data_IF_008570966031
#
_entry.id   IF_008570966031
#
_cell.length_a   1.000
_cell.length_b   1.000
_cell.length_c   1.000
_cell.angle_alpha   90.00
_cell.angle_beta   90.00
_cell.angle_gamma   90.00
#
_symmetry.space_group_name_H-M   'P 1'
#
loop_
_entity.id
_entity.type
_entity.pdbx_description
1 polymer ?
#
# COMPACT_ATOMS: atom_id res chain seq x y z
N UNK A 1 20.73 -8.67 -10.45
CA UNK A 1 20.53 -6.87 -10.67
C UNK A 1 20.52 -6.81 -9.26
N UNK A 2 21.84 -5.86 -8.59
CA UNK A 2 21.92 -5.37 -7.43
C UNK A 2 20.66 -3.35 -7.66
N UNK A 3 20.21 -3.77 -6.66
CA UNK A 3 19.14 -2.61 -6.36
C UNK A 3 19.89 -1.22 -7.13
N UNK A 4 20.55 -0.89 -6.91
CA UNK A 4 21.62 0.41 -6.81
C UNK A 4 21.78 -0.01 -8.29
N UNK A 5 21.89 -1.11 -9.43
CA UNK A 5 21.62 -0.87 -10.49
C UNK A 5 20.63 -0.59 -11.12
N UNK A 6 19.60 -1.19 -10.80
CA UNK A 6 18.69 -0.58 -11.21
C UNK A 6 17.71 0.73 -11.27
N UNK A 7 18.64 1.49 -9.64
CA UNK A 7 18.02 2.70 -9.36
C UNK A 7 19.04 3.66 -10.51
N UNK A 8 20.05 3.25 -10.87
CA UNK A 8 20.91 3.81 -11.94
C UNK A 8 20.28 3.80 -13.17
N UNK A 9 19.96 2.44 -13.45
CA UNK A 9 18.99 3.20 -15.20
C UNK A 9 17.51 3.52 -15.11
N UNK A 10 16.95 3.18 -13.72
CA UNK A 10 15.40 4.06 -13.66
C UNK A 10 16.16 5.60 -14.03
N UNK A 11 16.86 6.49 -13.09
CA UNK A 11 17.45 7.59 -13.43
C UNK A 11 18.02 8.09 -14.42
N UNK A 12 18.97 6.93 -15.18
CA UNK A 12 18.86 7.25 -16.55
C UNK A 12 17.69 7.65 -17.28
N UNK A 13 16.53 6.87 -17.21
CA UNK A 13 15.69 7.02 -17.94
C UNK A 13 14.82 8.08 -17.70
N UNK A 14 15.23 8.54 -16.56
CA UNK A 14 14.34 10.01 -16.24
C UNK A 14 15.10 11.22 -16.69
N UNK A 15 16.44 11.03 -16.70
CA UNK A 15 17.40 12.13 -17.09
C UNK A 15 16.80 11.97 -18.90
N UNK A 16 16.68 10.98 -19.62
CA UNK A 16 16.25 11.38 -20.78
C UNK A 16 14.71 11.60 -21.03
N UNK A 17 13.89 12.36 -20.26
CA UNK A 17 12.57 12.76 -20.18
C UNK A 17 11.61 11.31 -20.51
N UNK A 18 11.61 10.27 -19.95
CA UNK A 18 11.20 9.12 -19.92
C UNK A 18 9.84 9.53 -18.61
N UNK A 19 8.53 8.94 -18.80
CA UNK A 19 7.92 8.89 -17.66
C UNK A 19 7.74 7.73 -17.19
N UNK A 20 7.19 7.78 -15.60
CA UNK A 20 7.52 6.35 -15.16
C UNK A 20 5.72 6.26 -15.22
N UNK A 21 5.32 5.35 -15.13
CA UNK A 21 3.82 4.84 -15.34
C UNK A 21 3.44 4.39 -14.27
N UNK A 22 1.98 4.87 -13.86
CA UNK A 22 1.03 3.45 -12.63
C UNK A 22 1.34 2.00 -12.51
N UNK A 23 1.97 1.26 -13.80
CA UNK A 23 2.01 0.04 -14.16
C UNK A 23 3.31 -0.81 -13.77
N UNK A 24 3.46 -1.35 -13.46
CA UNK A 24 4.74 -2.13 -13.10
C UNK A 24 4.62 -3.64 -14.41
N UNK A 25 6.21 -4.36 -14.35
CA UNK A 25 6.31 -5.05 -15.10
C UNK A 25 6.17 -6.42 -14.24
N UNK A 26 6.24 -7.84 -15.24
CA UNK A 26 5.80 -8.69 -14.16
C UNK A 26 6.96 -9.20 -13.33
N UNK A 27 8.29 -8.60 -13.06
CA UNK A 27 9.40 -8.79 -12.40
C UNK A 27 9.09 -7.98 -11.26
N UNK A 28 7.86 -6.82 -11.26
CA UNK A 28 7.64 -6.27 -9.99
C UNK A 28 8.42 -4.71 -10.36
N UNK A 29 9.20 -4.37 -11.40
CA UNK A 29 9.56 -2.98 -11.38
C UNK A 29 8.75 -1.90 -12.36
N UNK A 30 8.79 -0.69 -12.00
CA UNK A 30 8.09 0.09 -12.52
C UNK A 30 8.08 -0.07 -14.15
N UNK A 31 7.01 0.41 -15.15
CA UNK A 31 7.43 0.71 -16.08
C UNK A 31 7.20 1.93 -16.71
N UNK A 32 7.98 2.81 -17.65
CA UNK A 32 8.30 3.13 -18.41
C UNK A 32 7.90 3.80 -19.90
N UNK A 33 7.21 4.97 -20.06
CA UNK A 33 7.22 5.52 -21.33
C UNK A 33 7.92 6.71 -22.22
N UNK A 34 9.24 6.05 -23.26
CA UNK A 34 10.22 7.05 -23.55
C UNK A 34 9.76 6.78 -25.21
N UNK A 35 9.08 8.60 -25.75
CA UNK A 35 8.47 8.61 -26.91
C UNK A 35 7.63 7.70 -27.21
N UNK A 36 6.80 7.40 -26.43
CA UNK A 36 5.64 6.45 -26.60
C UNK A 36 6.01 5.10 -26.64
N UNK A 37 7.11 4.01 -26.67
CA UNK A 37 7.59 3.36 -25.86
C UNK A 37 7.17 2.80 -24.72
N UNK A 38 7.05 1.53 -24.19
CA UNK A 38 6.93 0.89 -23.14
C UNK A 38 7.67 0.11 -22.58
N UNK A 39 9.37 1.01 -21.46
CA UNK A 39 10.30 0.07 -21.42
C UNK A 39 10.21 -0.34 -20.02
N UNK A 40 10.95 -1.43 -20.10
CA UNK A 40 11.57 -2.17 -18.06
C UNK A 40 12.59 -1.69 -17.78
N UNK A 41 13.09 -1.17 -16.70
CA UNK A 41 14.38 -0.71 -16.22
C UNK A 41 15.58 -2.34 -16.34
N UNK A 42 14.80 -3.49 -15.90
CA UNK A 42 15.29 -5.11 -15.79
C UNK A 42 15.36 -5.64 -16.36
N UNK A 43 14.08 -5.59 -17.30
CA UNK A 43 13.89 -6.78 -18.18
C UNK A 43 14.28 -6.27 -19.63
N UNK A 44 14.30 -5.13 -20.26
CA UNK A 44 14.61 -4.74 -21.43
C UNK A 44 15.61 -4.34 -21.63
N UNK A 45 17.01 -4.49 -20.53
CA UNK A 45 18.04 -4.39 -21.04
C UNK A 45 18.69 -5.51 -20.05
N UNK A 46 18.35 -6.40 -20.15
CA UNK A 46 18.87 -7.93 -19.99
C UNK A 46 19.99 -8.37 -21.47
N UNK A 47 20.48 -7.84 -21.96
CA UNK A 47 21.64 -8.01 -22.45
C UNK A 47 22.63 -6.67 -23.13
N UNK A 48 23.47 -6.57 -21.84
CA UNK A 48 25.11 -5.86 -22.12
C UNK A 48 26.11 -6.67 -21.77
N UNK A 49 26.41 -7.45 -21.76
CA UNK A 49 27.69 -7.75 -21.87
C UNK A 49 28.08 -6.81 -22.70
N UNK A 50 29.69 -5.82 -23.18
CA UNK A 50 29.64 -5.20 -24.41
C UNK A 50 30.16 -5.68 -25.42
N UNK A 51 29.63 -5.22 -26.58
CA UNK A 51 29.63 -5.61 -27.69
C UNK A 51 30.74 -4.69 -28.44
N UNK A 52 31.84 -4.96 -28.44
CA UNK A 52 32.97 -4.50 -29.70
C UNK A 52 31.96 -4.50 -31.10
N UNK A 53 31.86 -3.61 -31.80
CA UNK A 53 32.03 -3.56 -33.20
C UNK A 53 30.69 -3.83 -33.75
N UNK A 54 30.14 -3.22 -34.83
CA UNK A 54 29.17 -3.69 -36.26
C UNK A 54 28.17 -2.86 -36.27
N UNK A 55 27.95 -1.99 -36.56
CA UNK A 55 26.76 -1.18 -37.57
C UNK A 55 26.11 -2.34 -38.78
N UNK A 56 24.70 -2.63 -38.69
CA UNK A 56 23.75 -2.04 -39.86
C UNK A 56 22.71 -2.16 -39.55
N UNK A 57 21.68 -1.41 -40.12
CA UNK A 57 20.17 -0.86 -40.39
C UNK A 57 19.46 -2.60 -40.75
N UNK A 58 18.33 -2.51 -40.60
CA UNK A 58 16.96 -2.51 -41.18
C UNK A 58 15.75 -2.66 -40.65
N UNK A 59 14.68 -1.82 -40.96
CA UNK A 59 13.33 -1.60 -40.51
C UNK A 59 12.50 -2.82 -40.56
N UNK A 60 11.17 -3.37 -40.06
CA UNK A 60 9.83 -3.31 -40.99
C UNK A 60 9.24 -2.88 -39.56
N UNK A 61 7.96 -2.09 -40.48
CA UNK A 61 7.19 -1.74 -40.76
C UNK A 61 5.86 -2.28 -40.24
N UNK A 62 4.97 -2.55 -40.01
CA UNK A 62 3.98 -1.33 -40.27
C UNK A 62 2.35 -1.47 -39.72
N UNK A 63 1.89 -0.77 -38.58
CA UNK A 63 0.64 -0.26 -38.51
C UNK A 63 -0.72 -1.00 -37.79
N UNK A 64 -2.08 -0.21 -38.15
CA UNK A 64 -2.39 1.09 -36.71
C UNK A 64 -3.52 0.31 -36.16
N UNK A 65 -4.12 0.79 -35.19
CA UNK A 65 -5.56 1.15 -34.96
C UNK A 65 -5.32 1.69 -33.22
N UNK A 66 -5.52 2.89 -32.48
CA UNK A 66 -6.69 3.82 -33.09
C UNK A 66 -6.98 4.79 -31.96
N UNK A 67 -6.79 6.10 -31.76
CA UNK A 67 -7.42 7.12 -30.89
C UNK A 67 -7.62 6.63 -29.84
N UNK A 68 -7.14 7.50 -28.33
CA UNK A 68 -7.62 8.92 -27.73
C UNK A 68 -6.56 9.32 -26.51
N UNK A 69 -6.27 10.62 -27.01
CA UNK A 69 -5.68 10.77 -25.31
C UNK A 69 -6.67 12.05 -24.72
N UNK A 70 -6.29 12.71 -23.56
CA UNK A 70 -5.63 12.57 -22.26
C UNK A 70 -6.63 13.28 -21.28
N UNK A 71 -6.29 12.85 -19.45
CA UNK A 71 -5.82 14.02 -18.66
C UNK A 71 -5.53 13.23 -17.24
N UNK A 72 -3.99 13.12 -16.98
CA UNK A 72 -3.79 14.21 -15.54
C UNK A 72 -4.88 14.15 -14.32
N UNK A 73 -4.28 14.33 -13.31
CA UNK A 73 -3.35 15.02 -12.33
C UNK A 73 -2.84 14.53 -10.90
N UNK A 74 -1.68 14.56 -10.64
CA UNK A 74 -0.86 13.97 -9.38
C UNK A 74 -1.47 14.30 -7.95
N UNK A 75 -1.26 14.16 -6.69
CA UNK A 75 -1.29 14.94 -5.29
C UNK A 75 0.10 14.89 -5.12
N UNK A 76 1.24 16.23 -4.95
CA UNK A 76 2.04 15.87 -3.58
C UNK A 76 1.50 16.28 -1.97
N UNK A 77 1.66 15.22 -0.74
CA UNK A 77 2.95 15.84 -0.09
C UNK A 77 2.26 17.15 0.57
N UNK A 78 2.24 17.52 1.53
CA UNK A 78 3.13 17.67 3.06
C UNK A 78 2.40 17.76 4.35
N UNK A 79 2.72 16.69 5.35
CA UNK A 79 3.91 16.56 6.64
C UNK A 79 3.65 17.87 7.53
N UNK A 80 4.35 17.30 8.87
CA UNK A 80 4.89 18.26 10.23
C UNK A 80 3.46 18.10 11.04
N UNK A 81 3.51 17.70 12.39
CA UNK A 81 4.58 17.35 12.80
C UNK A 81 4.25 17.11 14.71
N UNK A 82 5.01 16.37 14.96
CA UNK A 82 4.88 16.17 16.68
C UNK A 82 5.06 16.91 17.63
N UNK A 83 4.15 16.87 19.04
CA UNK A 83 4.45 17.54 19.96
C UNK A 83 3.49 17.28 20.99
N UNK A 84 3.95 16.92 22.27
CA UNK A 84 3.66 17.11 23.73
C UNK A 84 2.87 17.32 24.23
N UNK A 85 2.33 15.75 25.38
CA UNK A 85 1.54 15.51 26.03
C UNK A 85 1.82 16.69 27.53
N UNK A 86 0.53 17.29 27.85
CA UNK A 86 0.57 17.15 29.73
C UNK A 86 -0.92 17.35 30.10
N UNK A 87 -1.32 16.53 31.12
CA UNK A 87 -1.99 16.13 32.33
C UNK A 87 -3.11 15.73 32.39
N UNK A 88 -3.24 14.66 33.49
CA UNK A 88 -3.97 15.09 34.64
C UNK A 88 -3.37 15.09 35.77
N UNK A 89 -3.19 15.42 37.36
CA UNK A 89 -4.04 15.23 38.21
C UNK A 89 -4.72 13.89 38.81
N UNK A 90 -4.43 13.94 40.22
CA UNK A 90 -4.72 14.64 41.26
C UNK A 90 -4.32 12.97 42.11
N UNK A 91 -3.74 13.29 43.88
CA UNK A 91 -4.22 12.33 44.83
C UNK A 91 -3.55 10.92 45.09
N UNK A 92 -2.37 10.97 46.08
CA UNK A 92 -2.45 9.83 47.11
C UNK A 92 -3.66 9.41 47.30
N UNK A 93 -3.55 8.45 47.66
CA UNK A 93 -3.38 7.61 49.38
C UNK A 93 -3.09 6.22 49.84
N UNK A 94 -2.90 5.67 50.49
CA UNK A 94 -2.34 4.63 51.70
C UNK A 94 -2.06 3.41 50.83
N UNK A 95 -0.83 2.96 51.12
CA UNK A 95 -0.90 1.60 52.49
C UNK A 95 -0.69 0.30 52.40
N UNK A 96 0.40 -0.59 52.45
CA UNK A 96 0.45 -1.95 52.81
C UNK A 96 -0.81 -2.56 52.37
N UNK A 97 -0.27 -3.67 51.94
CA UNK A 97 0.23 -4.91 52.46
C UNK A 97 0.86 -6.17 51.09
N UNK A 98 1.67 -7.25 51.68
CA UNK A 98 2.09 -8.25 50.75
C UNK A 98 0.62 -9.06 51.46
N UNK A 99 0.60 -10.02 50.25
CA UNK A 99 0.94 -11.69 50.45
C UNK A 99 1.81 -12.35 49.37
N UNK A 100 2.88 -13.29 49.70
CA UNK A 100 3.32 -14.35 49.53
C UNK A 100 1.83 -15.10 49.54
N UNK A 101 1.73 -15.75 48.14
CA UNK A 101 1.12 -17.56 48.06
C UNK A 101 1.32 -17.74 46.77
N UNK A 102 2.24 -18.82 47.05
CA UNK A 102 2.20 -20.08 45.49
C UNK A 102 0.89 -20.62 45.18
N UNK A 103 0.98 -20.73 43.93
CA UNK A 103 0.30 -21.90 43.32
C UNK A 103 -1.32 -21.39 42.33
N UNK A 104 -1.18 -21.64 41.67
CA UNK A 104 -2.07 -21.95 40.85
C UNK A 104 -1.58 -21.83 39.28
N UNK A 105 -0.71 -22.56 38.79
CA UNK A 105 -0.46 -23.22 37.17
C UNK A 105 -1.49 -24.38 37.07
N UNK A 106 -1.74 -23.92 36.09
CA UNK A 106 -3.12 -24.97 35.62
C UNK A 106 -4.73 -24.60 35.41
N UNK A 107 -4.88 -23.47 34.98
CA UNK A 107 -6.41 -22.74 34.03
C UNK A 107 -6.05 -21.99 32.69
N UNK A 108 -5.12 -22.20 32.14
CA UNK A 108 -4.99 -21.14 31.41
C UNK A 108 -5.45 -21.68 29.36
N UNK A 109 -6.33 -22.86 29.42
CA UNK A 109 -6.98 -23.02 28.21
C UNK A 109 -8.36 -23.18 28.16
N UNK A 110 -9.31 -22.42 28.85
CA UNK A 110 -10.37 -21.89 28.91
C UNK A 110 -10.74 -20.57 29.03
N UNK A 111 -9.79 -19.93 29.74
CA UNK A 111 -10.17 -18.50 29.37
C UNK A 111 -9.47 -17.86 28.36
N UNK A 112 -8.21 -18.58 27.24
CA UNK A 112 -8.33 -17.97 25.98
C UNK A 112 -9.63 -18.29 24.96
N UNK A 113 -10.11 -19.21 25.20
CA UNK A 113 -11.79 -19.26 23.92
C UNK A 113 -12.51 -18.31 23.92
N UNK A 114 -12.24 -17.66 25.59
CA UNK A 114 -13.60 -16.64 25.86
C UNK A 114 -13.02 -15.40 25.23
N UNK A 115 -12.03 -15.14 25.38
CA UNK A 115 -11.61 -13.97 25.36
C UNK A 115 -11.25 -14.01 23.98
N UNK A 116 -10.96 -14.60 23.51
CA UNK A 116 -10.79 -14.88 21.78
C UNK A 116 -12.27 -14.52 20.76
N UNK A 117 -13.33 -15.27 21.52
CA UNK A 117 -14.93 -15.15 21.38
C UNK A 117 -15.05 -13.87 21.57
N UNK A 118 -15.16 -12.83 22.79
CA UNK A 118 -15.27 -12.06 23.07
C UNK A 118 -14.43 -11.00 21.94
N UNK A 119 -13.04 -10.91 21.51
CA UNK A 119 -12.35 -10.08 20.78
C UNK A 119 -13.28 -10.34 19.33
N UNK A 120 -13.34 -11.28 18.86
CA UNK A 120 -14.18 -11.32 17.41
C UNK A 120 -14.95 -10.80 16.87
N UNK A 121 -16.09 -10.88 18.65
CA UNK A 121 -17.50 -9.82 18.30
C UNK A 121 -16.91 -8.33 18.65
N UNK A 122 -16.58 -7.80 19.27
CA UNK A 122 -16.10 -6.53 19.21
C UNK A 122 -15.46 -5.95 18.08
N UNK A 123 -14.41 -6.84 17.16
CA UNK A 123 -13.75 -6.82 16.45
C UNK A 123 -15.19 -6.45 15.18
N UNK A 124 -15.83 -7.32 15.17
CA UNK A 124 -17.08 -7.74 14.17
C UNK A 124 -17.82 -6.02 14.39
N UNK A 125 -18.16 -5.78 15.72
CA UNK A 125 -19.09 -4.79 15.98
C UNK A 125 -18.36 -3.01 15.62
N UNK A 126 -16.77 -3.22 15.76
CA UNK A 126 -15.63 -2.62 14.93
C UNK A 126 -16.15 -2.14 13.87
N UNK A 127 -16.03 -3.39 12.96
CA UNK A 127 -16.02 -2.99 11.38
C UNK A 127 -17.48 -2.52 10.62
N UNK A 128 -18.64 -2.88 11.26
CA UNK A 128 -19.82 -2.70 11.32
C UNK A 128 -19.70 -1.10 11.29
N UNK A 129 -19.37 -0.49 12.25
CA UNK A 129 -19.84 0.75 12.83
C UNK A 129 -18.59 1.39 11.38
N UNK A 130 -17.96 1.00 10.97
CA UNK A 130 -16.72 1.39 10.18
C UNK A 130 -17.06 1.48 8.45
N UNK A 131 -17.97 0.28 8.64
CA UNK A 131 -18.48 0.02 7.11
C UNK A 131 -20.10 1.18 6.99
N UNK A 132 -20.59 1.62 7.98
CA UNK A 132 -21.66 2.66 7.92
C UNK A 132 -21.21 3.61 8.07
N UNK A 133 -19.91 4.07 8.37
CA UNK A 133 -19.04 5.32 8.18
C UNK A 133 -18.88 5.13 7.33
N UNK A 134 -18.08 4.24 6.24
CA UNK A 134 -17.59 4.82 5.01
C UNK A 134 -19.32 4.50 3.93
N UNK A 135 -20.23 3.80 4.10
CA UNK A 135 -21.15 3.96 3.65
C UNK A 135 -21.87 5.33 3.21
N UNK A 136 -22.19 6.10 4.18
CA UNK A 136 -22.11 7.46 4.80
C UNK A 136 -21.34 8.23 3.94
N UNK A 137 -20.17 8.44 3.55
CA UNK A 137 -18.86 8.72 2.87
C UNK A 137 -19.10 8.56 1.72
N UNK A 138 -19.56 7.47 1.11
CA UNK A 138 -20.16 7.28 -0.34
C UNK A 138 -20.53 8.30 -1.21
N UNK A 139 -22.01 8.79 0.04
CA UNK A 139 -22.95 9.36 -0.59
C UNK A 139 -22.92 10.91 -0.73
N UNK A 140 -21.93 11.14 0.10
CA UNK A 140 -21.57 12.52 -0.18
C UNK A 140 -20.20 12.96 -0.54
N UNK A 141 -19.66 12.23 -1.43
CA UNK A 141 -18.19 12.35 -2.18
C UNK A 141 -18.37 12.20 -3.44
N UNK A 142 -17.94 13.74 -4.16
CA UNK A 142 -18.29 14.11 -5.25
C UNK A 142 -16.36 13.67 -6.03
N UNK A 143 -15.67 13.60 -4.92
CA UNK A 143 -14.16 13.34 -5.94
C UNK A 143 -14.34 11.59 -6.18
N UNK A 144 -14.28 10.92 -7.54
CA UNK A 144 -14.17 9.78 -8.45
C UNK A 144 -12.86 9.02 -7.80
N UNK A 145 -11.27 9.77 -7.54
CA UNK A 145 -10.12 8.73 -6.97
C UNK A 145 -10.68 8.41 -5.30
N UNK A 146 -11.25 9.44 -4.28
CA UNK A 146 -11.38 9.23 -3.23
C UNK A 146 -12.62 7.98 -2.95
N UNK A 147 -13.70 8.59 -4.04
CA UNK A 147 -14.46 7.13 -4.45
C UNK A 147 -14.80 5.59 -4.38
N UNK A 148 -13.17 5.69 -5.04
CA UNK A 148 -12.72 4.31 -5.58
C UNK A 148 -12.19 3.79 -4.22
N UNK A 149 -11.50 4.66 -3.74
CA UNK A 149 -10.40 4.01 -2.43
C UNK A 149 -11.22 3.86 -1.54
N UNK A 150 -12.33 4.66 -1.25
CA UNK A 150 -13.91 4.17 0.04
C UNK A 150 -14.28 2.77 -1.02
N UNK A 151 -14.30 2.73 -1.88
CA UNK A 151 -15.10 1.37 -2.39
C UNK A 151 -14.07 -0.05 -2.12
N UNK A 152 -12.83 0.11 -2.78
CA UNK A 152 -11.84 -0.74 -2.46
C UNK A 152 -12.08 -0.98 -0.99
N UNK A 153 -11.95 -0.19 0.15
CA UNK A 153 -11.95 -0.49 1.57
C UNK A 153 -13.45 -1.06 1.91
N UNK A 154 -14.39 -0.25 1.39
CA UNK A 154 -15.60 -1.58 1.72
C UNK A 154 -15.80 -2.64 1.26
N UNK A 155 -15.23 -3.24 -0.27
CA UNK A 155 -14.58 -4.54 -0.24
C UNK A 155 -13.85 -5.06 0.59
N UNK A 156 -12.70 -4.76 0.73
CA UNK A 156 -11.46 -5.83 1.60
C UNK A 156 -12.45 -5.18 3.11
N UNK A 157 -13.15 -4.76 4.01
CA UNK A 157 -13.71 -5.27 4.97
C UNK A 157 -14.94 -5.74 4.56
N UNK A 158 -15.54 -6.02 3.53
CA UNK A 158 -16.22 -7.10 3.16
C UNK A 158 -15.91 -8.58 3.30
N UNK A 159 -14.67 -9.02 3.06
CA UNK A 159 -14.17 -9.78 2.59
C UNK A 159 -13.77 -10.06 3.97
N UNK A 160 -13.08 -9.34 5.21
CA UNK A 160 -12.49 -9.77 6.03
C UNK A 160 -14.14 -10.19 7.03
N UNK A 161 -14.85 -9.21 6.47
CA UNK A 161 -16.30 -10.09 7.54
C UNK A 161 -17.14 -11.14 6.99
N UNK A 162 -16.86 -11.67 6.11
CA UNK A 162 -16.80 -13.02 4.95
C UNK A 162 -16.27 -14.35 5.83
N UNK A 163 -14.82 -13.60 6.20
CA UNK A 163 -13.51 -14.42 6.90
C UNK A 163 -14.03 -14.73 8.30
N UNK A 164 -14.95 -13.98 9.10
CA UNK A 164 -15.33 -13.79 10.45
C UNK A 164 -16.66 -14.39 10.50
N UNK A 165 -17.37 -15.17 9.70
CA UNK A 165 -18.90 -15.47 9.33
C UNK A 165 -19.04 -16.90 9.46
#
# INVERSE_FOLDING_TARGET
MDEDEVLEKITRLLERGCTMLATHHDCGAPLFRCQGEVVCPVCSFADSEPPMQGGQERAQTAQPSGLVIPEEKAPSQELAGFGAVKKPGMQRQVSSSIPSATGSVLQSGQQTELDLGRAQEDLRAALLRKLAALTRGLEEEQDLDKLKKQLDCVEGLLKVFRSLS
#
